data_IF_906136935526
#
_entry.id   IF_906136935526
#
_cell.length_a   1.000
_cell.length_b   1.000
_cell.length_c   1.000
_cell.angle_alpha   90.00
_cell.angle_beta   90.00
_cell.angle_gamma   90.00
#
_symmetry.space_group_name_H-M   'P 1'
#
loop_
_entity.id
_entity.type
_entity.pdbx_description
1 polymer ?
#
# COMPACT_ATOMS: atom_id res chain seq x y z
N UNK A 1 -9.22 -7.45 -1.01
CA UNK A 1 -8.81 -6.46 -1.90
C UNK A 1 -8.30 -7.39 -2.93
N UNK A 2 -8.14 -7.23 -4.12
CA UNK A 2 -7.09 -7.87 -5.04
C UNK A 2 -6.01 -7.20 -5.81
N UNK A 3 -4.66 -7.50 -5.46
CA UNK A 3 -3.46 -6.99 -5.96
C UNK A 3 -2.98 -7.47 -6.98
N UNK A 4 -2.27 -7.16 -8.26
CA UNK A 4 -0.95 -7.96 -8.99
C UNK A 4 -0.83 -6.75 -9.66
N UNK A 5 0.43 -7.02 -10.42
CA UNK A 5 1.24 -6.32 -11.34
C UNK A 5 2.58 -6.36 -10.76
N UNK A 6 3.49 -4.88 -10.85
CA UNK A 6 4.41 -4.63 -10.41
C UNK A 6 4.90 -4.62 -8.99
N UNK A 7 5.50 -5.07 -7.89
CA UNK A 7 5.82 -5.37 -6.57
C UNK A 7 7.17 -4.79 -6.75
N UNK A 8 7.73 -4.46 -7.09
CA UNK A 8 9.54 -4.15 -7.17
C UNK A 8 9.61 -3.19 -5.94
N UNK A 9 8.54 -2.49 -5.67
CA UNK A 9 8.68 -1.21 -4.33
C UNK A 9 7.65 -1.35 -3.61
N UNK A 10 6.91 -2.68 -3.53
CA UNK A 10 6.15 -3.30 -2.65
C UNK A 10 4.64 -1.99 -2.89
N UNK A 11 4.55 -1.62 -4.26
CA UNK A 11 3.18 -0.46 -3.96
C UNK A 11 2.02 -1.54 -4.08
N UNK A 12 1.87 -3.11 -4.28
CA UNK A 12 0.84 -4.16 -3.89
C UNK A 12 0.33 -3.88 -2.81
N UNK A 13 0.75 -3.74 -1.29
CA UNK A 13 0.62 -4.12 -0.19
C UNK A 13 0.34 -5.08 0.16
N UNK A 14 1.02 -6.38 -0.24
CA UNK A 14 1.30 -7.59 0.13
C UNK A 14 1.37 -8.18 1.07
N UNK A 15 2.37 -7.07 1.99
CA UNK A 15 2.73 -7.77 3.14
C UNK A 15 4.66 -8.09 3.18
N UNK A 16 5.41 -7.63 1.82
CA UNK A 16 6.83 -7.63 2.26
C UNK A 16 7.32 -9.06 1.37
N UNK A 17 6.47 -9.14 0.43
CA UNK A 17 6.71 -10.57 -0.85
C UNK A 17 7.99 -10.37 -1.24
N UNK A 18 8.62 -11.10 -1.42
CA UNK A 18 9.78 -11.49 -2.39
C UNK A 18 9.47 -11.39 -3.78
N UNK A 19 8.50 -11.32 -4.41
CA UNK A 19 8.01 -11.60 -5.84
C UNK A 19 7.91 -10.18 -6.65
N UNK A 20 8.78 -9.54 -7.31
CA UNK A 20 9.07 -8.52 -7.95
C UNK A 20 7.74 -8.08 -9.00
N UNK A 21 7.63 -9.15 -9.55
CA UNK A 21 5.47 -9.39 -10.69
C UNK A 21 4.72 -10.38 -9.83
N UNK A 22 3.73 -9.95 -9.67
CA UNK A 22 2.61 -10.49 -9.29
C UNK A 22 1.58 -11.20 -10.41
N UNK A 23 1.81 -11.77 -11.05
CA UNK A 23 0.36 -12.21 -12.54
C UNK A 23 -0.77 -12.10 -12.60
N UNK A 24 -1.29 -12.90 -11.08
CA UNK A 24 -2.81 -13.06 -10.84
C UNK A 24 -3.36 -12.23 -9.88
N UNK A 25 -4.40 -12.16 -9.79
CA UNK A 25 -5.09 -11.40 -8.62
C UNK A 25 -4.40 -11.48 -7.87
N UNK A 26 -4.20 -11.37 -6.31
CA UNK A 26 -3.64 -12.08 -5.04
C UNK A 26 -4.58 -10.98 -4.15
N UNK A 27 -5.42 -12.14 -3.35
CA UNK A 27 -5.70 -10.98 -1.86
C UNK A 27 -4.77 -10.45 -1.23
N UNK A 28 -4.72 -9.68 -0.40
CA UNK A 28 -3.75 -9.07 0.36
C UNK A 28 -4.71 -9.04 1.82
N UNK A 29 -3.82 -9.96 2.63
CA UNK A 29 -4.36 -10.39 4.12
C UNK A 29 -4.35 -8.92 4.93
N UNK A 30 -3.44 -8.03 4.72
CA UNK A 30 -3.49 -6.91 5.20
C UNK A 30 -5.18 -6.58 5.53
N UNK A 31 -5.71 -6.58 4.80
CA UNK A 31 -6.59 -6.00 4.22
C UNK A 31 -8.17 -6.87 4.52
N UNK A 32 -7.84 -7.96 5.04
CA UNK A 32 -9.09 -8.71 5.06
C UNK A 32 -10.05 -8.55 6.49
N UNK A 33 -10.15 -7.97 7.34
CA UNK A 33 -10.77 -7.33 8.42
C UNK A 33 -11.07 -5.72 8.42
N UNK A 34 -10.40 -5.27 6.65
CA UNK A 34 -10.71 -3.79 6.91
C UNK A 34 -11.50 -3.09 5.47
N UNK A 35 -12.14 -1.98 6.14
CA UNK A 35 -13.06 -2.22 4.56
C UNK A 35 -12.66 -1.23 3.72
N UNK A 36 -11.72 -1.02 2.50
CA UNK A 36 -11.39 -0.37 1.79
C UNK A 36 -12.86 0.59 0.95
N UNK A 37 -12.77 1.85 1.14
CA UNK A 37 -13.86 2.78 0.30
C UNK A 37 -13.06 3.14 -1.10
N UNK A 38 -11.55 3.47 -0.80
CA UNK A 38 -11.16 3.94 -2.46
C UNK A 38 -9.75 3.68 -2.18
N UNK A 39 -9.29 3.77 -3.58
CA UNK A 39 -7.71 3.66 -4.35
C UNK A 39 -6.72 4.31 -4.68
N UNK A 40 -6.11 5.19 -5.07
CA UNK A 40 -5.19 5.79 -5.14
C UNK A 40 -3.76 5.23 -5.80
N UNK A 41 -3.42 5.00 -7.59
CA UNK A 41 -1.93 4.48 -7.58
C UNK A 41 -1.43 5.73 -8.43
N UNK A 42 -0.49 5.42 -8.09
CA UNK A 42 0.89 6.22 -8.67
C UNK A 42 1.54 5.33 -9.44
N UNK A 43 2.36 5.86 -9.99
CA UNK A 43 3.16 4.90 -10.96
C UNK A 43 4.43 4.12 -9.65
N UNK A 44 4.64 4.18 -8.50
CA UNK A 44 5.80 2.99 -8.11
C UNK A 44 5.01 3.16 -6.29
N UNK A 45 3.62 3.97 -6.21
CA UNK A 45 3.01 3.52 -4.95
C UNK A 45 1.21 3.61 -4.35
N UNK A 46 0.79 3.34 -3.57
CA UNK A 46 -0.65 2.98 -3.56
C UNK A 46 -0.89 3.82 -1.95
N UNK A 47 -2.46 4.62 -1.93
CA UNK A 47 -2.92 5.12 -1.38
C UNK A 47 -4.35 4.49 -1.38
N UNK A 48 -4.89 3.87 -0.04
CA UNK A 48 -5.60 3.09 0.26
C UNK A 48 -6.84 4.04 1.15
N UNK A 49 -7.69 4.06 1.11
CA UNK A 49 -8.60 5.24 1.97
C UNK A 49 -9.97 3.81 2.44
N UNK A 50 -9.89 3.98 3.95
CA UNK A 50 -10.62 3.23 4.72
C UNK A 50 -12.17 3.56 4.45
N UNK A 51 -13.56 3.17 5.18
CA UNK A 51 -14.52 3.83 5.29
C UNK A 51 -14.53 4.34 6.92
N UNK A 52 -13.86 4.47 7.32
CA UNK A 52 -13.90 5.35 9.02
C UNK A 52 -12.80 6.37 8.45
N UNK A 53 -12.45 6.87 7.10
CA UNK A 53 -11.24 7.72 7.28
C UNK A 53 -9.95 7.49 7.27
N UNK A 54 -9.30 6.49 7.42
CA UNK A 54 -8.03 5.92 7.67
C UNK A 54 -7.26 5.70 6.21
N UNK A 55 -6.45 5.98 5.99
CA UNK A 55 -5.41 5.93 4.87
C UNK A 55 -4.47 5.33 5.42
N UNK A 56 -3.89 4.51 4.53
CA UNK A 56 -2.90 3.77 4.21
C UNK A 56 -1.58 3.95 3.14
N UNK A 57 -0.57 3.64 3.11
CA UNK A 57 0.57 4.23 1.59
C UNK A 57 1.56 2.73 1.74
N UNK A 58 1.69 2.71 0.68
CA UNK A 58 2.59 1.75 0.04
C UNK A 58 3.22 1.90 -1.21
N UNK A 59 4.72 1.55 -1.20
CA UNK A 59 5.54 1.51 -2.12
C UNK A 59 6.85 2.40 -2.12
N UNK A 60 7.11 2.72 -3.41
CA UNK A 60 8.26 3.73 -3.22
C UNK A 60 8.40 5.00 -2.15
N UNK A 61 9.24 5.46 -1.52
CA UNK A 61 9.15 6.80 -0.98
C UNK A 61 10.23 7.98 -1.12
N UNK A 62 10.80 7.62 -1.96
CA UNK A 62 12.20 8.00 -2.43
C UNK A 62 11.67 9.65 -2.91
N UNK A 63 10.75 10.27 -3.02
CA UNK A 63 10.24 11.65 -2.95
C UNK A 63 9.63 12.29 -1.78
N UNK A 64 9.10 11.24 -0.68
CA UNK A 64 7.94 11.42 0.28
C UNK A 64 6.87 11.56 0.15
N UNK A 65 6.68 10.55 -0.93
CA UNK A 65 5.08 10.32 -1.62
C UNK A 65 4.29 9.31 -0.59
N UNK A 66 4.69 8.72 0.65
CA UNK A 66 3.74 8.04 1.54
C UNK A 66 3.70 8.91 2.63
N UNK A 67 4.00 9.98 2.22
CA UNK A 67 3.54 11.31 3.47
C UNK A 67 4.42 10.79 4.92
N UNK A 68 4.63 9.94 5.19
CA UNK A 68 5.94 9.88 6.36
C UNK A 68 7.35 9.49 6.01
N UNK A 69 8.48 9.59 7.14
CA UNK A 69 9.91 9.06 6.62
C UNK A 69 9.90 7.69 6.70
N UNK A 70 10.91 7.32 5.64
CA UNK A 70 11.31 6.23 5.81
C UNK A 70 11.84 5.43 6.48
N UNK A 71 11.03 4.00 7.25
CA UNK A 71 11.19 3.09 7.60
C UNK A 71 12.39 2.27 7.22
N UNK A 72 13.60 1.88 7.49
CA UNK A 72 14.53 1.13 6.80
C UNK A 72 14.04 -0.53 6.99
N UNK A 73 12.74 -0.63 6.59
CA UNK A 73 12.30 -1.94 6.71
C UNK A 73 11.51 -2.13 5.73
N UNK A 74 11.16 -3.27 4.64
CA UNK A 74 10.25 -3.32 3.35
C UNK A 74 9.29 -2.79 3.57
N UNK A 75 8.41 -1.33 2.62
CA UNK A 75 7.21 -1.23 2.93
C UNK A 75 6.42 -1.86 2.71
N UNK A 76 5.43 -2.19 4.39
CA UNK A 76 3.98 -2.59 4.61
C UNK A 76 3.38 -1.47 4.39
N UNK A 77 2.17 -2.07 4.47
CA UNK A 77 1.07 -0.68 4.49
C UNK A 77 0.67 -0.32 6.08
N UNK A 78 0.88 0.94 6.10
CA UNK A 78 0.59 1.43 7.49
C UNK A 78 -0.07 2.66 8.19
N UNK A 79 -1.06 2.17 8.96
CA UNK A 79 -2.00 3.58 9.03
C UNK A 79 -1.38 4.75 9.61
N UNK A 80 -1.38 5.61 9.29
CA UNK A 80 -1.62 7.62 8.92
C UNK A 80 -2.01 8.35 9.62
N UNK A 81 -2.31 8.75 10.90
CA UNK A 81 -3.86 9.55 11.29
C UNK A 81 -3.48 10.77 10.79
N UNK A 82 -2.34 11.28 10.26
CA UNK A 82 -1.81 12.69 10.18
C UNK A 82 -2.95 12.78 8.60
N UNK A 83 -2.93 12.09 7.64
CA UNK A 83 -3.65 11.92 6.16
C UNK A 83 -5.36 11.66 6.47
N UNK A 84 -5.87 12.42 6.78
CA UNK A 84 -7.33 12.68 6.65
C UNK A 84 -7.96 12.51 5.22
N UNK A 85 -8.73 11.71 4.92
CA UNK A 85 -9.50 11.79 3.87
C UNK A 85 -11.12 12.09 3.98
#
# INVERSE_FOLDING_TARGET
>A
MLCWGNASFGQLGLGGIDEEIVLEPRKSDFFMNKKVRDVGCGLRHTVFVLDDGTVYTCGCNDLGQLGHEKSRKRPVCKNYPHLRG
#
